data_IF_473617779937
#
_entry.id   IF_473617779937
#
_cell.length_a   1.000
_cell.length_b   1.000
_cell.length_c   1.000
_cell.angle_alpha   90.00
_cell.angle_beta   90.00
_cell.angle_gamma   90.00
#
_symmetry.space_group_name_H-M   'P 1'
#
loop_
_entity.id
_entity.type
_entity.pdbx_description
1 polymer ?
#
# COMPACT_ATOMS: atom_id res chain seq x y z
N UNK A 1 6.34 -10.14 14.61
CA UNK A 1 6.28 -9.58 13.37
C UNK A 1 5.42 -8.42 13.12
N UNK A 2 6.12 -7.38 12.21
CA UNK A 2 5.25 -6.35 12.17
C UNK A 2 3.46 -6.23 11.70
N UNK A 3 2.80 -6.12 12.15
CA UNK A 3 1.38 -6.01 11.04
C UNK A 3 1.29 -4.30 11.39
N UNK A 4 0.87 -4.39 10.22
CA UNK A 4 0.62 -3.26 9.07
C UNK A 4 -0.28 -2.38 10.05
N UNK A 5 -0.25 -1.85 11.15
CA UNK A 5 -0.91 -1.00 12.13
C UNK A 5 -1.07 0.45 11.90
N UNK A 6 -2.21 0.86 12.36
CA UNK A 6 -2.36 2.35 12.61
C UNK A 6 -1.12 3.03 13.11
N UNK A 7 -0.04 4.39 12.92
CA UNK A 7 1.22 4.40 13.45
C UNK A 7 2.18 3.65 12.90
N UNK A 8 2.04 2.55 12.30
CA UNK A 8 3.37 2.69 11.24
C UNK A 8 3.65 3.02 10.26
N UNK A 9 5.03 2.76 10.04
CA UNK A 9 5.76 3.49 8.65
C UNK A 9 5.39 2.25 7.62
N UNK A 10 5.29 2.42 6.67
CA UNK A 10 5.39 2.04 5.57
C UNK A 10 6.03 2.61 4.08
N UNK A 11 6.53 1.60 3.25
CA UNK A 11 7.54 2.15 2.13
C UNK A 11 6.46 2.28 1.35
N UNK A 12 6.43 3.46 0.31
CA UNK A 12 5.74 3.77 -1.26
C UNK A 12 6.82 3.11 -2.10
N UNK A 13 5.73 2.14 -3.07
CA UNK A 13 6.33 1.50 -3.97
C UNK A 13 5.73 1.44 -5.26
N UNK A 14 6.01 3.14 -5.69
CA UNK A 14 5.03 3.41 -6.74
C UNK A 14 5.76 5.08 -6.97
N UNK A 15 5.68 5.56 -8.86
CA UNK A 15 6.49 6.46 -8.86
C UNK A 15 6.17 8.04 -8.81
N UNK A 16 5.29 8.32 -7.63
CA UNK A 16 4.92 9.44 -7.43
C UNK A 16 6.29 10.48 -6.56
N UNK A 17 7.07 9.58 -5.74
CA UNK A 17 8.42 10.14 -5.58
C UNK A 17 8.26 10.31 -3.99
N UNK A 18 7.18 9.93 -3.13
CA UNK A 18 6.99 9.69 -1.86
C UNK A 18 7.93 8.28 -1.41
N UNK A 19 8.77 8.11 -0.40
CA UNK A 19 9.27 6.80 -0.09
C UNK A 19 8.95 6.52 1.01
N UNK A 20 8.59 6.93 2.04
CA UNK A 20 8.71 6.29 3.34
C UNK A 20 6.80 7.77 3.72
N UNK A 21 5.71 6.56 4.00
CA UNK A 21 4.70 7.36 4.99
C UNK A 21 4.30 6.44 6.57
N UNK A 22 3.75 7.29 7.23
CA UNK A 22 2.85 6.94 8.57
C UNK A 22 1.15 6.54 7.99
N UNK A 23 1.05 5.44 8.81
CA UNK A 23 -0.52 4.86 8.57
C UNK A 23 -1.17 6.20 9.64
N UNK A 24 -2.26 6.60 9.37
CA UNK A 24 -2.96 7.04 10.01
C UNK A 24 -4.19 6.91 10.77
N UNK A 25 -5.26 5.71 9.84
CA UNK A 25 -5.86 5.59 9.97
C UNK A 25 -6.25 4.05 8.63
N UNK A 26 -6.80 3.36 9.04
CA UNK A 26 -7.47 1.90 8.46
C UNK A 26 -8.61 1.96 7.85
N UNK A 27 -9.00 2.42 6.83
CA UNK A 27 -10.81 2.41 6.26
C UNK A 27 -11.75 0.80 6.04
N UNK A 28 -12.90 0.86 5.91
CA UNK A 28 -13.39 -0.35 5.80
C UNK A 28 -14.20 -0.21 7.22
N UNK A 29 -14.04 -0.17 8.10
CA UNK A 29 -14.86 -0.19 9.54
C UNK A 29 -14.61 0.71 10.17
N UNK A 30 -15.58 0.23 11.75
CA UNK A 30 -14.98 1.42 12.76
C UNK A 30 -14.08 0.92 13.49
N UNK A 31 -13.01 1.33 13.92
CA UNK A 31 -12.17 1.59 14.78
C UNK A 31 -10.93 0.17 14.29
N UNK A 32 -11.19 0.16 13.16
CA UNK A 32 -9.82 -1.08 12.58
C UNK A 32 -8.70 -0.54 13.00
N UNK A 33 -7.85 -1.57 13.07
CA UNK A 33 -6.59 -1.18 13.69
C UNK A 33 -5.41 -1.68 12.73
N UNK A 34 -5.36 -2.74 11.73
CA UNK A 34 -4.87 -3.75 10.93
C UNK A 34 -5.17 -3.61 9.37
N UNK A 35 -4.38 -3.25 9.11
CA UNK A 35 -4.58 -3.50 7.50
C UNK A 35 -3.89 -4.62 6.55
N UNK A 36 -4.91 -5.26 6.30
CA UNK A 36 -4.52 -6.51 5.18
C UNK A 36 -4.17 -5.66 3.95
N UNK A 37 -3.36 -7.10 3.07
CA UNK A 37 -3.05 -6.79 1.43
C UNK A 37 -4.52 -6.39 0.52
N UNK A 38 -4.90 -5.02 0.41
CA UNK A 38 -5.57 -4.53 -0.62
C UNK A 38 -6.83 -3.63 -0.12
N UNK A 39 -6.28 -3.59 1.33
CA UNK A 39 -7.23 -2.48 2.17
C UNK A 39 -6.73 -1.30 1.78
N UNK A 40 -7.46 -0.36 2.08
CA UNK A 40 -7.30 1.37 1.67
C UNK A 40 -7.38 1.90 3.31
N UNK A 41 -6.04 2.70 2.93
CA UNK A 41 -5.22 3.35 4.47
C UNK A 41 -5.29 5.10 4.24
N UNK A 42 -5.23 5.68 4.80
CA UNK A 42 -4.87 6.78 5.12
C UNK A 42 -3.56 6.89 5.25
N UNK A 43 -2.33 7.71 4.80
CA UNK A 43 -1.56 7.85 5.08
C UNK A 43 -0.82 9.59 5.01
N UNK A 44 0.42 9.73 5.79
CA UNK A 44 0.59 10.76 5.71
C UNK A 44 2.44 10.89 5.18
N UNK A 45 2.79 11.41 4.41
CA UNK A 45 4.11 11.46 3.77
C UNK A 45 4.94 11.89 4.30
N UNK A 46 5.94 10.90 5.12
CA UNK A 46 6.98 11.52 5.61
C UNK A 46 8.06 11.66 5.12
N UNK A 47 8.45 11.43 4.33
CA UNK A 47 9.50 11.55 3.07
C UNK A 47 9.38 11.23 1.99
N UNK A 48 9.54 12.04 1.04
CA UNK A 48 9.32 12.28 -0.52
C UNK A 48 10.67 13.17 -1.31
N UNK A 49 10.65 12.73 -2.76
CA UNK A 49 11.84 13.33 -3.30
C UNK A 49 11.19 14.62 -3.59
N UNK A 50 12.39 15.98 -3.68
CA UNK A 50 12.06 17.18 -3.76
C UNK A 50 11.00 17.74 -5.06
N UNK A 51 11.04 17.03 -6.45
CA UNK A 51 10.32 17.15 -7.80
C UNK A 51 9.19 15.83 -7.98
N UNK A 52 9.19 15.06 -7.20
CA UNK A 52 7.79 14.41 -6.60
C UNK A 52 6.49 15.13 -6.98
N UNK A 53 5.52 14.05 -7.31
CA UNK A 53 4.04 14.80 -7.46
C UNK A 53 3.59 15.12 -6.42
N UNK A 54 4.15 14.02 -4.96
CA UNK A 54 3.46 14.53 -3.75
C UNK A 54 4.55 14.57 -3.08
N UNK A 55 4.04 16.23 -2.00
CA UNK A 55 5.22 16.60 -1.41
C UNK A 55 5.26 15.76 0.53
N UNK A 56 6.32 15.97 1.14
CA UNK A 56 6.55 15.58 2.44
C UNK A 56 5.22 16.67 3.82
N UNK A 57 4.14 15.85 4.12
CA UNK A 57 3.38 16.16 5.28
C UNK A 57 2.17 16.19 4.29
N UNK A 58 1.77 15.42 3.43
CA UNK A 58 0.84 15.82 2.73
C UNK A 58 0.07 14.41 3.14
N UNK A 59 -1.43 14.63 2.98
CA UNK A 59 -2.35 13.34 3.43
C UNK A 59 -2.95 13.04 2.56
N UNK A 60 -3.27 11.42 1.81
CA UNK A 60 -2.98 11.01 1.07
C UNK A 60 -4.05 9.22 1.38
N UNK A 61 -4.40 9.27 0.44
CA UNK A 61 -5.68 7.67 0.09
C UNK A 61 -3.88 6.97 -0.04
N UNK A 62 -3.83 5.27 0.36
CA UNK A 62 -3.29 4.22 -0.45
C UNK A 62 -3.80 3.01 -0.20
N UNK A 63 -3.14 2.11 -0.64
CA UNK A 63 -3.94 0.72 -0.91
C UNK A 63 -2.45 0.03 -0.46
N UNK A 64 -2.66 -1.18 0.22
CA UNK A 64 -1.57 -1.84 0.97
C UNK A 64 -1.08 -2.96 0.17
N UNK A 65 0.37 -3.16 -0.69
CA UNK A 65 0.43 -3.77 -1.61
C UNK A 65 1.46 -4.97 -1.19
N UNK A 66 1.98 -4.77 -0.32
CA UNK A 66 2.79 -5.86 0.50
C UNK A 66 2.51 -5.87 2.27
N UNK A 67 2.78 -6.83 2.98
CA UNK A 67 2.71 -6.95 4.10
C UNK A 67 4.27 -8.36 4.93
N UNK A 68 4.50 -7.64 5.68
CA UNK A 68 5.60 -8.42 6.62
C UNK A 68 4.66 -9.26 7.64
N UNK A 69 3.35 -9.51 7.42
CA UNK A 69 2.53 -10.66 8.23
C UNK A 69 2.20 -11.23 7.19
N UNK A 70 2.54 -12.74 7.46
CA UNK A 70 1.83 -13.78 6.99
C UNK A 70 0.59 -13.91 6.54
N UNK A 71 -0.25 -13.80 5.34
CA UNK A 71 -1.57 -13.60 5.10
C UNK A 71 -1.99 -14.92 4.87
N UNK A 72 -2.64 -15.74 5.66
CA UNK A 72 -3.75 -16.75 4.35
C UNK A 72 -4.23 -16.47 3.64
N UNK A 73 -3.66 -17.95 2.59
CA UNK A 73 -4.81 -18.11 1.63
C UNK A 73 -6.15 -18.58 1.30
N UNK A 74 -6.99 -18.52 0.34
CA UNK A 74 -8.44 -19.60 0.43
C UNK A 74 -7.73 -20.97 -0.10
N UNK A 75 -6.67 -20.97 -0.50
CA UNK A 75 -5.82 -22.36 -0.94
C UNK A 75 -4.92 -23.00 0.42
N UNK A 76 -4.95 -22.21 1.40
CA UNK A 76 -4.23 -22.77 1.94
C UNK A 76 -2.52 -22.29 2.64
N UNK A 77 -2.20 -21.72 1.60
CA UNK A 77 -0.99 -21.23 1.63
C UNK A 77 -0.70 -19.46 1.93
N UNK A 78 0.08 -19.77 2.36
CA UNK A 78 0.55 -18.28 3.07
C UNK A 78 1.68 -17.33 2.49
N UNK A 79 1.43 -16.03 2.11
CA UNK A 79 1.96 -14.98 1.52
C UNK A 79 2.77 -14.24 2.66
N UNK A 80 4.10 -13.76 2.62
CA UNK A 80 4.68 -12.69 3.62
C UNK A 80 5.57 -12.27 2.40
N UNK A 81 5.88 -10.95 2.93
CA UNK A 81 6.81 -9.74 2.24
C UNK A 81 7.81 -9.47 3.15
N UNK A 82 9.26 -9.24 2.40
CA UNK A 82 10.06 -8.52 3.88
C UNK A 82 9.74 -6.88 3.97
N UNK A 83 8.82 -6.54 3.35
CA UNK A 83 8.27 -5.12 4.45
C UNK A 83 7.12 -4.86 3.95
N UNK A 84 6.40 -4.23 4.78
CA UNK A 84 4.71 -3.41 4.40
C UNK A 84 4.97 -2.36 3.81
N UNK A 85 4.64 -2.22 2.20
CA UNK A 85 4.08 -1.08 1.46
C UNK A 85 2.95 -0.56 0.84
N UNK A 86 3.05 0.39 0.43
CA UNK A 86 1.70 0.81 -0.39
C UNK A 86 2.14 1.78 -1.48
N UNK A 87 1.08 1.48 -2.11
CA UNK A 87 0.91 2.70 -3.50
C UNK A 87 0.07 3.68 -3.35
N UNK A 88 0.28 4.78 -3.65
CA UNK A 88 -0.75 5.61 -3.00
C UNK A 88 -2.03 6.20 -4.57
N UNK A 89 -2.79 6.46 -3.74
CA UNK A 89 -4.25 6.54 -4.36
C UNK A 89 -4.68 8.23 -4.51
N UNK A 90 -5.44 8.46 -5.76
CA UNK A 90 -6.26 9.79 -5.32
C UNK A 90 -7.19 9.48 -4.82
N UNK A 91 -8.05 10.54 -4.37
CA UNK A 91 -9.52 10.60 -3.86
C UNK A 91 -10.58 9.70 -4.45
N UNK A 92 -10.40 9.64 -6.19
CA UNK A 92 -11.02 8.81 -7.22
C UNK A 92 -10.87 7.22 -6.78
N UNK A 93 -9.69 6.62 -6.21
CA UNK A 93 -9.39 5.59 -5.63
C UNK A 93 -8.20 4.57 -7.07
N UNK A 94 -8.14 6.10 -7.79
CA UNK A 94 -6.89 5.38 -9.07
C UNK A 94 -5.52 5.95 -8.49
N UNK A 95 -5.18 4.85 -8.99
CA UNK A 95 -3.31 4.96 -8.93
C UNK A 95 -3.10 6.64 -8.60
N UNK A 96 -2.43 7.27 -8.05
CA UNK A 96 -1.54 8.51 -8.37
C UNK A 96 -0.11 8.50 -9.04
N UNK A 97 0.39 7.67 -9.07
CA UNK A 97 1.57 7.40 -9.76
C UNK A 97 1.22 6.43 -11.26
N UNK A 98 2.74 6.89 -12.28
CA UNK A 98 2.04 5.59 -13.05
C UNK A 98 3.27 4.64 -13.22
N UNK A 99 3.79 3.69 -12.43
CA UNK A 99 4.65 2.70 -12.31
C UNK A 99 4.42 2.03 -10.63
N UNK A 100 4.67 1.21 -10.66
CA UNK A 100 4.90 0.16 -9.43
C UNK A 100 6.42 -0.70 -9.48
N UNK A 101 6.74 -0.85 -8.27
CA UNK A 101 8.31 -1.20 -7.99
C UNK A 101 8.22 -2.19 -7.04
N UNK A 102 8.76 -3.45 -8.17
CA UNK A 102 8.20 -4.72 -7.36
C UNK A 102 7.40 -5.52 -6.77
N UNK A 103 7.06 -6.39 -6.51
CA UNK A 103 6.16 -7.19 -6.74
C UNK A 103 4.84 -7.00 -5.85
N UNK A 104 3.81 -7.36 -5.98
CA UNK A 104 2.78 -7.07 -5.31
C UNK A 104 2.01 -8.42 -5.27
N UNK A 105 1.03 -8.01 -4.17
CA UNK A 105 0.62 -9.49 -3.95
C UNK A 105 -1.25 -9.56 -4.95
N UNK A 106 -1.43 -11.38 -5.51
CA UNK A 106 -2.37 -10.94 -6.40
C UNK A 106 -4.01 -10.80 -5.82
N UNK A 107 -3.85 -10.69 -4.53
CA UNK A 107 -5.16 -10.52 -3.99
C UNK A 107 -5.70 -8.93 -3.91
N UNK A 108 -5.01 -8.16 -4.67
CA UNK A 108 -5.73 -7.17 -5.14
C UNK A 108 -6.17 -6.69 -6.19
N UNK A 109 -6.73 -8.15 -7.16
CA UNK A 109 -7.20 -8.37 -8.26
C UNK A 109 -8.73 -8.73 -7.48
N UNK A 110 -8.92 -9.19 -6.76
CA UNK A 110 -9.98 -9.40 -5.46
C UNK A 110 -10.03 -8.00 -5.42
N UNK A 111 -9.92 -7.76 -5.05
CA UNK A 111 -10.42 -5.93 -4.35
C UNK A 111 -10.25 -5.19 -5.15
N UNK A 112 -10.55 -5.55 -6.85
CA UNK A 112 -10.46 -4.58 -7.72
C UNK A 112 -9.40 -3.17 -8.30
N UNK A 113 -8.14 -3.94 -8.16
CA UNK A 113 -6.90 -2.60 -8.01
C UNK A 113 -6.47 -3.14 -9.24
N UNK A 114 -7.16 -3.50 -10.29
CA UNK A 114 -6.75 -4.32 -11.61
C UNK A 114 -5.66 -3.34 -12.40
N UNK A 115 -5.63 -1.92 -12.43
CA UNK A 115 -4.44 -1.27 -12.54
C UNK A 115 -3.02 -1.78 -12.04
N UNK A 116 -2.85 -1.64 -10.45
CA UNK A 116 -1.92 -2.27 -9.77
C UNK A 116 -1.26 -3.21 -10.77
N UNK A 117 -2.27 -4.30 -10.48
CA UNK A 117 -2.23 -5.46 -10.73
C UNK A 117 -1.11 -5.45 -12.22
N UNK A 118 -1.78 -4.83 -12.73
CA UNK A 118 -1.26 -4.61 -14.42
C UNK A 118 0.39 -4.18 -14.79
N UNK A 119 0.16 -3.39 -13.66
CA UNK A 119 1.81 -2.37 -14.44
C UNK A 119 2.93 -3.04 -13.03
N UNK A 120 2.83 -3.84 -12.19
CA UNK A 120 3.31 -4.20 -10.90
C UNK A 120 4.31 -5.58 -12.14
N UNK A 121 5.89 -5.36 -11.57
CA UNK A 121 6.78 -6.06 -12.29
C UNK A 121 6.23 -8.00 -12.39
N UNK A 122 5.99 -8.12 -11.04
CA UNK A 122 5.55 -9.41 -10.72
C UNK A 122 4.68 -9.60 -9.75
N UNK A 123 3.49 -10.52 -9.82
CA UNK A 123 2.45 -10.59 -8.87
C UNK A 123 2.60 -11.89 -8.21
N UNK A 124 2.58 -11.81 -7.04
CA UNK A 124 2.45 -12.76 -6.10
C UNK A 124 1.12 -13.45 -5.33
#
# INVERSE_FOLDING_TARGET
MKRCLVGSEMCIRDSTGAKEVLTIRVLGGTKRRYARLGDKIVVTVKDATPNGTVKKGQVSLAVVVRTKKEVRRNDGSYIRFDENACVLLAQTGEMRGTRVFGPVARELRDKQFMKIVSLAPEVL
#
